data_IF_934839140903
#
_entry.id   IF_934839140903
#
_cell.length_a   1.000
_cell.length_b   1.000
_cell.length_c   1.000
_cell.angle_alpha   90.00
_cell.angle_beta   90.00
_cell.angle_gamma   90.00
#
_symmetry.space_group_name_H-M   'P 1'
#
loop_
_entity.id
_entity.type
_entity.pdbx_description
1 polymer ?
#
# COMPACT_ATOMS: atom_id res chain seq x y z
N UNK A 1 -33.12 8.90 3.84
CA UNK A 1 -32.12 7.86 4.86
C UNK A 1 -32.31 6.33 3.82
N UNK A 2 -33.43 6.17 2.56
CA UNK A 2 -33.33 4.98 1.78
C UNK A 2 -34.46 3.99 2.61
N UNK A 3 -35.03 4.39 3.67
CA UNK A 3 -36.33 3.29 4.17
C UNK A 3 -37.39 3.37 3.21
N UNK A 4 -37.99 2.18 3.14
CA UNK A 4 -39.38 2.31 2.87
C UNK A 4 -40.53 1.25 4.09
N UNK A 5 -41.18 2.14 4.64
CA UNK A 5 -41.97 1.22 5.51
C UNK A 5 -43.51 1.56 5.56
N UNK A 6 -44.26 0.96 5.64
CA UNK A 6 -45.60 1.01 5.96
C UNK A 6 -46.54 1.13 4.45
N UNK A 7 -45.90 0.79 4.19
CA UNK A 7 -47.25 0.32 2.21
C UNK A 7 -47.22 -0.78 2.21
N UNK A 8 -48.40 -0.92 2.34
CA UNK A 8 -49.37 -2.20 2.13
C UNK A 8 -49.99 -2.15 0.98
N UNK A 9 -49.35 -3.42 0.25
CA UNK A 9 -50.10 -3.89 -1.27
C UNK A 9 -51.35 -4.37 -1.12
N UNK A 10 -52.57 -3.68 -1.55
CA UNK A 10 -53.29 -4.78 -1.81
C UNK A 10 -53.13 -5.99 -2.67
N UNK A 11 -53.26 -7.49 -2.41
CA UNK A 11 -52.79 -8.44 -3.54
C UNK A 11 -54.14 -9.12 -3.62
N UNK A 12 -55.09 -9.40 -2.14
CA UNK A 12 -56.45 -9.64 -2.69
C UNK A 12 -57.71 -9.02 -2.82
N UNK A 13 -58.75 -9.85 -3.25
CA UNK A 13 -60.20 -8.87 -3.61
C UNK A 13 -60.80 -8.48 -2.36
N UNK A 14 -60.19 -9.07 -1.28
CA UNK A 14 -61.36 -8.25 0.08
C UNK A 14 -60.03 -7.56 0.73
N UNK A 15 -60.85 -6.45 1.32
CA UNK A 15 -60.14 -5.43 2.34
C UNK A 15 -59.09 -6.35 3.52
N UNK A 16 -58.24 -5.77 2.99
CA UNK A 16 -57.15 -6.21 4.26
C UNK A 16 -56.13 -7.52 3.62
N UNK A 17 -56.42 -8.24 2.65
CA UNK A 17 -55.59 -8.73 1.94
C UNK A 17 -54.85 -8.25 1.76
N UNK A 18 -53.32 -7.91 2.20
CA UNK A 18 -52.07 -6.91 2.21
C UNK A 18 -50.68 -7.83 2.28
N UNK A 19 -49.75 -7.53 1.46
CA UNK A 19 -48.63 -7.74 1.74
C UNK A 19 -47.91 -6.76 2.09
N UNK A 20 -46.78 -6.56 2.86
CA UNK A 20 -46.25 -5.42 3.55
C UNK A 20 -44.88 -5.51 3.17
N UNK A 21 -44.33 -4.66 2.75
CA UNK A 21 -42.95 -4.36 2.16
C UNK A 21 -42.28 -3.32 3.19
N UNK A 22 -40.90 -4.05 3.69
CA UNK A 22 -40.01 -3.03 4.62
C UNK A 22 -38.71 -2.66 4.10
N UNK A 23 -38.06 -2.16 3.71
CA UNK A 23 -37.03 -1.96 2.85
C UNK A 23 -36.63 -0.55 3.92
N UNK A 24 -35.35 -1.54 4.71
CA UNK A 24 -34.35 -0.33 5.59
C UNK A 24 -35.30 0.08 6.75
N UNK A 25 -34.81 0.84 7.58
CA UNK A 25 -35.46 1.78 8.81
C UNK A 25 -34.98 2.91 9.15
N UNK A 26 -35.75 3.35 9.90
CA UNK A 26 -35.22 4.99 10.42
C UNK A 26 -33.71 5.15 11.30
N UNK A 27 -32.84 5.30 10.12
CA UNK A 27 -31.98 5.38 11.13
C UNK A 27 -30.53 3.68 10.37
N UNK A 28 -31.70 2.90 10.01
CA UNK A 28 -31.03 2.08 9.25
C UNK A 28 -30.89 1.49 7.71
N UNK A 29 -31.40 2.80 7.11
CA UNK A 29 -31.73 2.64 5.75
C UNK A 29 -30.63 2.85 4.76
N UNK A 30 -30.86 2.37 3.64
CA UNK A 30 -29.70 1.99 2.83
C UNK A 30 -28.90 2.83 2.17
N UNK A 31 -28.96 4.15 2.51
CA UNK A 31 -28.63 5.45 2.11
C UNK A 31 -27.07 5.54 2.99
N UNK A 32 -26.21 6.02 2.66
CA UNK A 32 -24.27 5.96 3.20
C UNK A 32 -24.31 6.09 4.81
N UNK A 33 -25.32 6.96 5.17
CA UNK A 33 -25.18 6.81 6.83
C UNK A 33 -25.84 5.43 7.15
N UNK A 34 -26.64 4.86 7.01
CA UNK A 34 -27.74 3.44 7.45
C UNK A 34 -26.61 2.20 7.06
N UNK A 35 -25.89 2.66 6.02
CA UNK A 35 -24.83 1.66 5.80
C UNK A 35 -23.40 2.00 6.74
N UNK A 36 -23.25 2.64 7.07
CA UNK A 36 -21.77 2.77 8.03
C UNK A 36 -20.51 3.20 7.02
N UNK A 37 -20.86 3.75 5.60
CA UNK A 37 -20.31 4.03 4.74
C UNK A 37 -19.97 5.85 4.51
N UNK A 38 -20.86 6.54 5.55
CA UNK A 38 -21.15 8.26 4.95
C UNK A 38 -19.49 8.39 6.20
N UNK A 39 -18.44 8.84 4.95
CA UNK A 39 -17.18 9.43 5.68
C UNK A 39 -16.27 8.64 5.63
N UNK A 40 -16.50 7.40 4.50
CA UNK A 40 -15.41 6.29 3.98
C UNK A 40 -14.60 7.43 2.82
N UNK A 41 -13.56 8.19 2.96
CA UNK A 41 -12.68 8.31 2.61
C UNK A 41 -11.70 7.92 1.91
N UNK A 42 -11.37 7.19 1.07
CA UNK A 42 -10.30 6.22 0.04
C UNK A 42 -9.78 7.30 -0.67
N UNK A 43 -9.53 8.86 -0.33
CA UNK A 43 -8.76 9.60 -1.36
C UNK A 43 -7.56 10.49 -0.06
N UNK A 44 -7.75 9.79 0.86
CA UNK A 44 -6.96 10.86 1.82
C UNK A 44 -5.01 10.12 1.38
N UNK A 45 -4.54 10.78 0.55
CA UNK A 45 -3.46 10.62 -0.21
C UNK A 45 -2.22 10.42 0.90
N UNK A 46 -1.45 9.88 1.11
CA UNK A 46 -0.48 9.49 2.55
C UNK A 46 0.51 11.18 1.51
N UNK A 47 1.37 11.24 2.53
CA UNK A 47 2.48 12.72 1.60
C UNK A 47 3.46 11.84 0.45
N UNK A 48 3.59 10.52 0.36
CA UNK A 48 3.67 10.57 -0.96
C UNK A 48 2.86 9.76 -1.89
N UNK A 49 2.90 10.25 -2.85
CA UNK A 49 1.61 9.46 -4.01
C UNK A 49 2.16 8.81 -5.55
N UNK A 50 1.77 7.74 -6.20
CA UNK A 50 1.88 7.18 -7.15
C UNK A 50 2.24 8.13 -8.07
N UNK A 51 3.30 8.07 -8.98
CA UNK A 51 3.55 8.27 -10.37
C UNK A 51 4.34 7.59 -11.05
N UNK A 52 4.08 7.83 -12.70
CA UNK A 52 4.78 7.25 -13.51
C UNK A 52 5.97 7.35 -13.61
N UNK A 53 6.35 8.61 -13.02
CA UNK A 53 7.88 9.40 -13.01
C UNK A 53 8.22 10.00 -12.09
N UNK A 54 9.64 9.46 -11.57
CA UNK A 54 9.94 10.32 -10.45
C UNK A 54 10.02 11.86 -10.25
N UNK A 55 9.41 12.15 -9.15
CA UNK A 55 9.34 13.48 -8.78
C UNK A 55 9.23 13.71 -7.22
N UNK A 56 9.69 15.12 -7.03
CA UNK A 56 9.44 14.81 -5.22
C UNK A 56 8.16 14.75 -4.72
N UNK A 57 8.22 13.87 -3.94
CA UNK A 57 6.80 13.49 -3.18
C UNK A 57 6.31 12.73 -3.81
N UNK A 58 6.51 11.80 -4.78
CA UNK A 58 6.10 10.74 -5.45
C UNK A 58 6.72 9.33 -5.35
N UNK A 59 6.01 7.78 -5.26
CA UNK A 59 6.64 6.89 -5.64
C UNK A 59 6.68 6.23 -7.19
N UNK A 60 7.67 6.21 -7.63
CA UNK A 60 7.80 5.05 -9.04
C UNK A 60 8.10 4.19 -9.25
N UNK A 61 6.82 3.10 -9.70
CA UNK A 61 6.96 1.28 -10.03
C UNK A 61 7.99 2.05 -11.29
N UNK A 62 9.08 0.62 -11.37
CA UNK A 62 8.92 -0.23 -12.91
C UNK A 62 8.46 -1.37 -12.52
N UNK A 63 8.12 -1.46 -13.94
CA UNK A 63 7.46 -3.20 -14.02
C UNK A 63 8.79 -3.97 -14.02
N UNK A 64 7.82 -5.09 -13.65
CA UNK A 64 9.12 -6.29 -14.03
C UNK A 64 9.38 -6.63 -15.22
N UNK A 65 10.09 -7.51 -15.80
CA UNK A 65 10.23 -8.31 -17.06
C UNK A 65 10.88 -9.10 -16.86
N UNK A 66 11.25 -9.94 -17.95
CA UNK A 66 12.11 -11.02 -18.24
C UNK A 66 13.52 -10.93 -17.52
N UNK A 67 13.87 -10.17 -17.81
CA UNK A 67 15.20 -9.48 -17.49
C UNK A 67 15.62 -8.55 -16.52
N UNK A 68 14.98 -8.09 -15.95
CA UNK A 68 14.80 -7.50 -14.76
C UNK A 68 13.70 -6.97 -13.92
N UNK A 69 13.90 -7.17 -12.25
CA UNK A 69 12.97 -6.99 -11.29
C UNK A 69 12.17 -5.36 -11.56
N UNK A 70 11.11 -5.93 -10.79
CA UNK A 70 10.22 -4.47 -10.48
C UNK A 70 11.10 -3.63 -9.43
N UNK A 71 10.98 -2.44 -9.26
CA UNK A 71 11.44 -1.22 -8.14
C UNK A 71 10.58 -0.72 -7.89
N UNK A 72 10.27 -0.38 -6.38
CA UNK A 72 9.65 1.04 -6.39
C UNK A 72 10.63 2.21 -6.07
N UNK A 73 10.23 3.44 -6.07
CA UNK A 73 11.45 4.84 -5.67
C UNK A 73 10.82 5.69 -5.29
N UNK A 74 10.43 5.40 -3.79
CA UNK A 74 10.41 6.76 -2.94
C UNK A 74 11.53 7.93 -3.31
N UNK A 75 10.88 8.82 -4.02
CA UNK A 75 11.81 10.76 -4.15
C UNK A 75 11.41 11.22 -3.11
N UNK A 76 12.09 11.73 -2.25
CA UNK A 76 11.68 12.73 -1.02
C UNK A 76 11.09 14.01 -1.71
N UNK A 77 10.18 14.04 -0.61
CA UNK A 77 9.66 15.56 -1.13
C UNK A 77 9.96 16.95 -0.65
N UNK A 78 9.46 17.70 -1.58
CA UNK A 78 10.46 18.51 -1.74
C UNK A 78 10.50 19.95 -0.47
N UNK A 79 9.29 19.39 0.45
CA UNK A 79 9.39 20.12 1.57
C UNK A 79 10.75 18.82 2.77
N UNK A 80 10.59 18.07 2.36
CA UNK A 80 11.28 17.40 3.38
C UNK A 80 13.22 17.94 2.92
N UNK A 81 13.88 16.99 4.31
CA UNK A 81 15.15 17.39 3.99
C UNK A 81 15.72 15.59 3.49
N UNK A 82 17.02 15.85 3.33
CA UNK A 82 17.61 14.88 2.71
C UNK A 82 17.61 13.02 3.27
N UNK A 83 17.12 12.14 3.23
CA UNK A 83 17.17 10.67 3.68
C UNK A 83 18.70 10.19 4.12
N UNK A 84 19.85 10.93 3.86
CA UNK A 84 20.85 10.83 4.32
C UNK A 84 21.77 11.87 5.20
N UNK A 85 21.29 13.05 5.30
CA UNK A 85 21.54 13.83 6.24
C UNK A 85 21.04 14.36 7.19
N UNK A 86 19.39 14.00 7.31
CA UNK A 86 18.57 14.59 7.87
C UNK A 86 18.03 13.81 9.34
N UNK A 87 19.23 12.61 9.74
CA UNK A 87 18.71 12.01 10.70
C UNK A 87 17.52 11.08 10.54
N UNK A 88 16.46 10.86 11.37
CA UNK A 88 15.45 10.02 11.42
C UNK A 88 13.98 10.74 10.65
N UNK A 89 13.97 11.84 10.89
CA UNK A 89 12.28 12.93 10.47
C UNK A 89 12.27 12.44 9.47
N UNK A 90 12.84 12.03 7.99
CA UNK A 90 12.32 12.07 7.11
C UNK A 90 12.04 10.39 6.72
N UNK A 91 12.81 9.85 7.11
CA UNK A 91 12.19 8.38 7.47
C UNK A 91 10.68 8.04 8.24
N UNK A 92 10.20 8.64 9.69
CA UNK A 92 9.08 8.75 10.21
C UNK A 92 7.88 9.33 9.23
N UNK A 93 8.54 10.27 8.25
CA UNK A 93 7.26 10.76 7.10
C UNK A 93 6.76 10.07 6.18
N UNK A 94 7.36 8.55 6.23
CA UNK A 94 7.38 7.81 5.23
C UNK A 94 5.92 7.31 5.88
N UNK A 95 4.69 7.17 4.95
CA UNK A 95 3.55 6.48 4.74
C UNK A 95 3.89 5.57 3.68
N UNK A 96 2.60 4.55 3.50
CA UNK A 96 1.79 3.79 2.40
C UNK A 96 2.07 2.21 2.38
N UNK A 97 1.78 1.63 1.92
CA UNK A 97 2.01 0.16 1.89
C UNK A 97 2.83 -0.14 0.38
N UNK A 98 4.08 -1.03 1.00
CA UNK A 98 4.88 -1.63 -0.31
C UNK A 98 4.32 -3.52 -0.92
N UNK A 99 3.88 -3.89 -1.36
CA UNK A 99 3.12 -4.95 -1.65
C UNK A 99 3.80 -5.98 -3.09
N UNK A 100 4.52 -6.70 -2.33
CA UNK A 100 5.27 -7.70 -3.75
C UNK A 100 5.22 -8.99 -3.13
N UNK A 101 4.93 -10.32 -3.62
CA UNK A 101 5.04 -11.50 -3.52
C UNK A 101 4.27 -11.85 -2.58
N UNK A 102 2.70 -11.42 -2.65
CA UNK A 102 1.62 -11.35 -1.96
C UNK A 102 1.98 -11.20 0.08
N UNK A 103 3.29 -10.39 -0.07
CA UNK A 103 3.06 -9.73 0.96
C UNK A 103 2.85 -8.31 1.07
N UNK A 104 3.04 -7.87 2.30
CA UNK A 104 2.53 -6.42 2.31
C UNK A 104 3.43 -5.47 3.59
N UNK A 105 4.13 -4.42 3.34
CA UNK A 105 5.00 -4.07 4.29
C UNK A 105 4.45 -2.19 4.30
N UNK A 106 4.20 -1.85 5.40
CA UNK A 106 3.37 -0.48 6.02
C UNK A 106 4.64 0.37 6.51
N UNK A 107 5.14 1.48 5.35
CA UNK A 107 6.22 1.97 5.84
C UNK A 107 5.81 2.83 6.86
N UNK A 108 4.86 2.98 7.30
CA UNK A 108 4.37 4.14 8.62
C UNK A 108 4.38 3.07 9.95
N UNK A 109 4.47 2.14 9.72
CA UNK A 109 4.45 0.72 11.24
C UNK A 109 6.10 0.88 11.69
N UNK A 110 7.04 1.30 10.62
CA UNK A 110 8.33 1.68 11.17
C UNK A 110 8.85 1.76 12.59
N UNK A 111 9.38 1.48 13.52
CA UNK A 111 9.81 1.79 15.19
C UNK A 111 11.15 2.49 14.43
N UNK A 112 10.96 3.53 14.71
CA UNK A 112 12.13 4.52 15.12
C UNK A 112 12.69 4.77 16.51
N UNK A 113 11.86 4.22 17.50
CA UNK A 113 12.17 5.07 18.85
C UNK A 113 13.24 4.45 19.34
N UNK A 114 14.06 3.75 18.92
CA UNK A 114 15.87 3.26 19.50
C UNK A 114 16.72 3.97 18.48
N UNK A 115 16.69 4.94 17.73
CA UNK A 115 17.27 5.95 16.78
C UNK A 115 17.54 7.02 17.50
N UNK A 116 18.83 7.27 17.96
CA UNK A 116 18.56 8.60 19.19
C UNK A 116 19.80 9.62 18.27
N UNK A 117 20.65 8.89 17.30
CA UNK A 117 21.88 9.20 16.71
C UNK A 117 21.36 10.96 15.87
N UNK A 118 21.75 11.32 15.74
CA UNK A 118 21.09 12.69 14.55
C UNK A 118 22.53 12.74 13.07
N UNK A 119 21.84 13.64 12.36
CA UNK A 119 22.54 13.55 11.14
C UNK A 119 22.55 12.23 10.59
N UNK A 120 23.55 12.38 9.82
CA UNK A 120 24.24 10.97 8.82
C UNK A 120 24.43 10.00 9.37
N UNK A 121 24.89 9.63 11.05
CA UNK A 121 24.64 8.68 11.99
C UNK A 121 23.09 8.07 12.21
N UNK A 122 22.38 9.12 12.05
CA UNK A 122 21.04 8.85 12.25
C UNK A 122 19.40 8.48 11.11
N UNK A 123 20.49 9.33 9.95
CA UNK A 123 19.73 7.93 8.41
C UNK A 123 20.37 7.01 8.56
N UNK A 124 21.47 6.46 8.90
CA UNK A 124 22.21 5.13 8.92
C UNK A 124 21.54 4.60 9.82
N UNK A 125 21.22 4.73 11.00
CA UNK A 125 20.68 3.98 11.86
C UNK A 125 19.08 3.71 11.26
N UNK A 126 18.48 4.56 10.88
CA UNK A 126 16.86 4.76 10.12
C UNK A 126 16.74 4.09 8.73
N UNK A 127 17.77 3.68 8.19
CA UNK A 127 17.94 3.19 7.03
C UNK A 127 18.05 1.36 7.65
N UNK A 128 18.72 1.58 8.58
CA UNK A 128 19.04 0.13 8.95
C UNK A 128 17.74 -0.63 9.57
N UNK A 129 17.02 0.59 10.72
CA UNK A 129 15.78 0.06 11.24
C UNK A 129 14.66 -0.19 10.41
N UNK A 130 14.30 0.46 8.98
CA UNK A 130 13.70 0.65 7.68
C UNK A 130 14.03 -1.08 7.24
N UNK A 131 14.95 -1.46 7.37
CA UNK A 131 15.64 -2.91 6.17
C UNK A 131 14.99 -3.64 7.27
N UNK A 132 15.18 -3.77 8.76
CA UNK A 132 14.93 -5.20 9.29
C UNK A 132 13.67 -5.06 9.57
N UNK A 133 12.80 -3.96 9.98
CA UNK A 133 11.09 -4.28 9.67
C UNK A 133 10.83 -5.02 7.82
N UNK A 134 11.54 -4.47 7.18
CA UNK A 134 11.72 -5.00 6.29
C UNK A 134 11.89 -6.21 6.22
N UNK A 135 13.09 -7.19 6.80
CA UNK A 135 13.35 -8.38 6.84
C UNK A 135 12.31 -9.47 7.54
N UNK A 136 11.90 -8.75 8.56
CA UNK A 136 10.22 -9.09 9.41
C UNK A 136 8.88 -9.34 8.45
N UNK A 137 8.83 -8.28 7.14
CA UNK A 137 7.39 -8.07 6.31
C UNK A 137 8.28 -9.56 5.02
N UNK A 138 9.38 -9.19 4.76
CA UNK A 138 9.65 -10.17 3.52
C UNK A 138 10.81 -10.95 3.52
N UNK A 139 11.31 -11.09 4.55
CA UNK A 139 12.38 -12.03 4.78
C UNK A 139 13.75 -12.01 4.31
N UNK A 140 13.96 -10.47 4.27
CA UNK A 140 14.92 -10.05 3.70
C UNK A 140 15.78 -8.91 4.52
N UNK A 141 17.01 -8.49 4.77
CA UNK A 141 17.60 -7.10 5.23
C UNK A 141 18.14 -6.21 3.88
N UNK A 142 17.82 -6.43 3.57
CA UNK A 142 18.32 -5.56 2.12
C UNK A 142 17.06 -5.04 0.98
N UNK A 143 15.85 -5.23 0.99
CA UNK A 143 15.11 -4.45 0.52
C UNK A 143 15.13 -3.37 0.19
N UNK A 144 16.12 -2.40 0.64
CA UNK A 144 15.79 -1.08 0.42
C UNK A 144 17.07 -0.54 0.44
N UNK A 145 17.30 0.70 -1.05
CA UNK A 145 18.85 0.94 -0.95
C UNK A 145 18.53 2.38 -0.40
N UNK A 146 18.84 3.29 0.09
CA UNK A 146 18.60 4.53 0.96
C UNK A 146 19.83 5.93 -0.02
N UNK A 147 19.71 6.96 -0.43
CA UNK A 147 20.31 7.75 -1.00
C UNK A 147 19.65 8.71 -0.84
N UNK A 148 20.33 10.18 -1.08
CA UNK A 148 20.35 11.52 -0.14
C UNK A 148 18.83 11.79 -0.56
N UNK A 149 17.75 11.90 -1.95
CA UNK A 149 16.92 12.21 -2.80
C UNK A 149 15.62 11.12 -2.90
N UNK A 150 16.24 9.40 -2.67
CA UNK A 150 15.33 8.68 -3.03
C UNK A 150 15.44 7.41 -2.18
N UNK A 151 14.77 6.51 -1.51
CA UNK A 151 14.31 5.48 -1.27
C UNK A 151 13.94 4.37 -2.46
N UNK A 152 15.18 3.41 -2.08
CA UNK A 152 14.78 2.17 -3.57
C UNK A 152 14.30 1.14 -3.44
N UNK A 153 12.90 0.44 -2.91
CA UNK A 153 13.25 -0.52 -2.94
C UNK A 153 13.32 -1.86 -4.24
N UNK A 154 13.66 -2.64 -4.05
CA UNK A 154 13.95 -3.56 -5.08
C UNK A 154 13.59 -5.00 -4.92
N UNK A 155 12.41 -5.21 -5.69
CA UNK A 155 11.71 -6.56 -5.81
C UNK A 155 12.59 -7.94 -6.09
N UNK A 156 13.54 -7.58 -6.80
CA UNK A 156 14.90 -8.63 -6.73
C UNK A 156 15.45 -8.88 -5.83
N UNK A 157 15.45 -8.55 -4.64
CA UNK A 157 16.52 -8.66 -3.55
C UNK A 157 15.76 -9.39 -2.63
N UNK A 158 14.25 -9.45 -2.76
CA UNK A 158 13.29 -9.78 -2.11
C UNK A 158 12.79 -11.10 -2.39
N UNK A 159 12.93 -11.41 -3.92
CA UNK A 159 12.52 -12.60 -4.29
C UNK A 159 13.64 -13.59 -4.53
N UNK A 160 15.34 -13.16 -4.44
CA UNK A 160 16.28 -13.72 -4.04
C UNK A 160 15.97 -14.50 -3.04
N UNK A 161 15.84 -13.84 -1.72
CA UNK A 161 15.53 -14.52 -0.22
C UNK A 161 14.82 -15.37 0.10
N UNK A 162 13.36 -15.36 -1.07
CA UNK A 162 12.23 -15.80 -0.94
C UNK A 162 11.67 -17.04 -1.75
N UNK A 163 13.11 -17.71 -2.54
CA UNK A 163 12.86 -18.91 -3.71
C UNK A 163 11.72 -19.72 -3.35
N UNK A 164 11.22 -20.20 -2.17
CA UNK A 164 10.40 -21.19 -1.68
C UNK A 164 8.71 -20.53 -2.19
N UNK A 165 8.68 -19.46 -1.88
CA UNK A 165 7.57 -18.61 -1.93
C UNK A 165 7.04 -18.01 -2.65
N UNK A 166 7.70 -17.85 -3.92
CA UNK A 166 7.87 -16.91 -5.02
C UNK A 166 6.63 -17.97 -5.95
N UNK A 167 5.42 -17.34 -6.43
CA UNK A 167 4.84 -18.54 -6.82
C UNK A 167 5.16 -18.84 -8.52
N UNK A 168 4.22 -19.00 -9.44
CA UNK A 168 4.49 -19.87 -10.63
C UNK A 168 4.49 -18.79 -11.65
N UNK A 169 4.78 -17.55 -11.20
CA UNK A 169 4.74 -15.91 -12.57
C UNK A 169 6.03 -15.52 -12.23
N UNK A 170 7.26 -15.76 -11.54
CA UNK A 170 8.48 -15.10 -11.14
C UNK A 170 9.54 -16.01 -11.17
N UNK A 171 10.66 -15.29 -11.56
CA UNK A 171 12.10 -16.43 -11.51
C UNK A 171 12.40 -16.19 -10.07
N UNK A 172 13.70 -16.34 -9.50
CA UNK A 172 14.49 -16.01 -7.94
C UNK A 172 14.72 -14.57 -7.85
N UNK A 173 15.07 -14.09 -9.20
CA UNK A 173 15.79 -13.00 -9.09
C UNK A 173 14.81 -12.13 -9.08
N UNK A 174 13.60 -12.40 -9.19
CA UNK A 174 12.04 -11.38 -9.47
C UNK A 174 11.73 -10.93 -10.60
N UNK A 175 12.06 -11.51 -11.24
CA UNK A 175 12.14 -11.65 -12.74
C UNK A 175 10.74 -12.06 -12.99
N UNK A 176 9.92 -11.82 -13.81
CA UNK A 176 8.53 -11.88 -14.76
C UNK A 176 8.68 -13.45 -15.74
N UNK A 177 8.21 -14.33 -15.31
CA UNK A 177 7.88 -15.57 -15.70
C UNK A 177 8.29 -15.41 -17.53
N UNK A 178 7.01 -15.04 -17.77
CA UNK A 178 6.86 -14.50 -19.40
C UNK A 178 6.80 -12.91 -19.32
N UNK A 179 5.93 -12.13 -20.67
CA UNK A 179 5.88 -11.17 -21.00
C UNK A 179 4.46 -11.45 -20.42
N UNK A 180 3.84 -12.09 -20.59
CA UNK A 180 2.42 -12.11 -20.44
C UNK A 180 2.21 -11.06 -19.19
N UNK A 181 0.96 -10.27 -19.31
CA UNK A 181 0.74 -9.02 -18.59
C UNK A 181 0.29 -9.95 -17.57
N UNK A 182 -0.33 -11.04 -16.75
CA UNK A 182 -0.87 -11.58 -15.99
C UNK A 182 0.99 -11.77 -14.73
N UNK A 183 1.78 -12.31 -15.53
CA UNK A 183 3.37 -12.65 -14.77
C UNK A 183 3.96 -11.19 -14.48
N UNK A 184 4.01 -10.30 -15.88
CA UNK A 184 4.84 -8.22 -15.42
C UNK A 184 3.43 -8.22 -14.41
N UNK A 185 2.48 -8.04 -14.28
CA UNK A 185 1.98 -7.71 -13.46
C UNK A 185 1.80 -8.16 -11.98
N UNK A 186 1.62 -9.55 -11.55
CA UNK A 186 2.02 -9.85 -10.27
C UNK A 186 3.75 -10.26 -9.96
N UNK A 187 4.71 -10.21 -10.46
CA UNK A 187 5.69 -9.84 -10.75
C UNK A 187 6.52 -8.65 -10.28
N UNK A 188 5.27 -7.61 -10.35
CA UNK A 188 5.57 -5.90 -10.08
C UNK A 188 5.21 -5.54 -9.00
N UNK A 189 6.18 -4.80 -8.25
CA UNK A 189 5.55 -3.88 -6.88
C UNK A 189 4.56 -2.77 -7.02
N UNK A 190 3.44 -2.67 -6.14
CA UNK A 190 2.74 -1.78 -6.21
C UNK A 190 2.82 -1.30 -4.35
N UNK A 191 2.38 0.17 -5.18
CA UNK A 191 2.64 0.78 -4.02
C UNK A 191 1.05 1.94 -3.71
N UNK A 192 0.26 1.87 -2.34
CA UNK A 192 -0.81 2.45 -1.82
C UNK A 192 -0.09 3.47 -0.91
N UNK A 193 -0.54 4.93 -1.08
CA UNK A 193 -0.14 6.04 -0.24
C UNK A 193 -1.54 6.92 0.33
#
# INVERSE_FOLDING_TARGET
DGSYTGKNFQVGANAGETISISIGAAGRGMNATGLGVNGVDVTSVGKYQVSAAAAAGKVSTTLASQTAASTATITVDATDASFTASGVDSFKNLKGTISFGGKSFDLGSVDYSAVTATGAAGASAASAALNAAAQSAFGTSAAFTVAPTTIVFNAGNVAAANTATMGSYMTSGGFALSSSAADVAAATVSFTG
#
